data_IF_675228804063
#
_entry.id   IF_675228804063
#
_cell.length_a   1.000
_cell.length_b   1.000
_cell.length_c   1.000
_cell.angle_alpha   90.00
_cell.angle_beta   90.00
_cell.angle_gamma   90.00
#
_symmetry.space_group_name_H-M   'P 1'
#
loop_
_entity.id
_entity.type
_entity.pdbx_description
1 polymer ?
#
# COMPACT_ATOMS: atom_id res chain seq x y z
N UNK A 1 -10.00 21.32 -15.53
CA UNK A 1 -8.90 21.20 -15.65
C UNK A 1 -8.72 20.28 -17.17
N UNK A 2 -8.18 20.98 -18.12
CA UNK A 2 -7.85 20.10 -19.37
C UNK A 2 -6.55 19.24 -19.08
N UNK A 3 -6.42 18.10 -19.66
CA UNK A 3 -5.11 17.12 -19.57
C UNK A 3 -3.84 17.55 -19.92
N UNK A 4 -4.06 19.11 -20.44
CA UNK A 4 -2.75 19.45 -20.59
C UNK A 4 -2.36 20.68 -19.08
N UNK A 5 -3.31 20.79 -17.94
CA UNK A 5 -2.87 21.28 -16.65
C UNK A 5 -2.86 20.50 -16.11
N UNK A 6 -2.05 19.26 -16.13
CA UNK A 6 -1.88 18.12 -14.92
C UNK A 6 -0.96 18.83 -14.60
N UNK A 7 -0.78 18.71 -12.84
CA UNK A 7 0.67 18.74 -11.99
C UNK A 7 1.77 17.62 -13.04
N UNK A 8 3.33 18.20 -12.64
CA UNK A 8 4.21 17.11 -13.20
C UNK A 8 3.73 15.66 -12.45
N UNK A 9 4.21 14.45 -12.97
CA UNK A 9 4.55 13.68 -12.95
C UNK A 9 5.01 12.93 -11.65
N UNK A 10 5.91 13.83 -11.26
CA UNK A 10 6.70 13.79 -10.14
C UNK A 10 5.71 14.41 -8.70
N UNK A 11 4.58 15.47 -9.15
CA UNK A 11 4.11 15.72 -7.94
C UNK A 11 2.90 15.01 -8.02
N UNK A 12 1.97 14.30 -8.77
CA UNK A 12 0.76 13.43 -8.99
C UNK A 12 1.30 12.30 -8.21
N UNK A 13 2.75 11.60 -8.45
CA UNK A 13 3.19 10.10 -8.04
C UNK A 13 3.49 10.43 -6.54
N UNK A 14 3.53 11.54 -5.59
CA UNK A 14 4.07 12.18 -4.76
C UNK A 14 2.35 12.04 -3.65
N UNK A 15 1.65 12.96 -4.74
CA UNK A 15 0.19 12.87 -4.45
C UNK A 15 -0.55 11.55 -4.26
N UNK A 16 -0.31 10.60 -5.13
CA UNK A 16 -1.13 9.45 -4.93
C UNK A 16 -0.94 8.77 -3.83
N UNK A 17 0.63 8.61 -3.08
CA UNK A 17 1.31 7.93 -2.33
C UNK A 17 1.04 8.88 -0.97
N UNK A 18 1.03 10.38 -0.53
CA UNK A 18 0.00 10.86 0.36
C UNK A 18 -1.14 10.97 0.59
N UNK A 19 -1.66 11.00 -0.74
CA UNK A 19 -3.17 11.71 -1.03
C UNK A 19 -3.59 9.83 0.01
N UNK A 20 -3.46 8.68 -0.54
CA UNK A 20 -3.46 7.46 0.07
C UNK A 20 -3.36 7.32 1.17
N UNK A 21 -2.42 7.47 1.86
CA UNK A 21 -2.06 7.70 3.21
C UNK A 21 -2.85 8.70 4.47
N UNK A 22 -3.22 9.62 3.77
CA UNK A 22 -3.69 10.61 4.76
C UNK A 22 -5.12 10.31 4.49
N UNK A 23 -5.79 10.12 3.43
CA UNK A 23 -7.43 9.63 3.63
C UNK A 23 -7.43 8.31 4.49
N UNK A 24 -6.50 7.28 4.19
CA UNK A 24 -6.37 5.95 5.13
C UNK A 24 -6.40 6.31 6.62
N UNK A 25 -5.71 7.09 6.86
CA UNK A 25 -5.28 7.77 8.64
C UNK A 25 -6.45 8.88 8.88
N UNK A 26 -7.18 9.07 7.83
CA UNK A 26 -8.33 10.30 8.10
C UNK A 26 -9.71 9.41 8.29
N UNK A 27 -9.71 8.15 7.88
CA UNK A 27 -10.87 7.12 7.48
C UNK A 27 -11.23 6.02 8.61
N UNK A 28 -9.56 5.96 9.34
CA UNK A 28 -9.25 4.90 10.55
C UNK A 28 -10.43 5.10 11.91
N UNK A 29 -10.24 6.27 12.03
CA UNK A 29 -11.30 6.52 13.37
C UNK A 29 -12.82 6.45 12.84
N UNK A 30 -13.22 6.33 11.92
CA UNK A 30 -14.61 6.39 11.43
C UNK A 30 -14.86 4.98 11.28
N UNK A 31 -13.90 3.93 10.94
CA UNK A 31 -14.27 2.61 10.56
C UNK A 31 -14.87 1.92 11.30
N UNK A 32 -15.58 0.64 10.86
CA UNK A 32 -16.87 0.16 11.25
C UNK A 32 -18.10 0.72 12.35
N UNK A 33 -18.27 2.17 11.85
CA UNK A 33 -19.57 2.72 12.29
C UNK A 33 -20.21 2.80 10.94
N UNK A 34 -21.37 3.47 11.36
CA UNK A 34 -22.54 2.86 10.04
C UNK A 34 -22.71 4.71 9.92
N UNK A 35 -22.60 4.73 8.35
CA UNK A 35 -23.12 6.42 7.97
C UNK A 35 -23.89 7.37 8.89
N UNK A 36 -23.46 8.56 9.31
CA UNK A 36 -24.36 9.46 9.95
C UNK A 36 -24.08 9.16 11.38
N UNK A 37 -23.94 8.05 12.20
CA UNK A 37 -23.46 7.60 13.01
C UNK A 37 -21.88 8.38 14.10
N UNK A 38 -21.68 9.22 13.02
CA UNK A 38 -19.94 9.96 14.06
C UNK A 38 -19.64 11.42 13.30
N UNK A 39 -19.53 12.17 13.58
CA UNK A 39 -18.96 13.66 13.64
C UNK A 39 -18.06 13.33 12.21
N UNK A 40 -18.28 14.78 11.08
CA UNK A 40 -18.07 14.60 10.17
C UNK A 40 -16.39 14.75 10.20
N UNK A 41 -15.83 14.03 9.55
CA UNK A 41 -14.42 13.63 9.66
C UNK A 41 -13.74 15.24 9.14
N UNK A 42 -12.93 16.11 10.00
CA UNK A 42 -12.45 17.56 9.66
C UNK A 42 -11.10 17.31 9.71
N UNK A 43 -10.73 16.42 10.33
CA UNK A 43 -9.20 15.90 10.80
C UNK A 43 -8.95 14.64 11.23
N UNK A 44 -7.45 14.89 11.82
CA UNK A 44 -7.02 13.66 12.51
C UNK A 44 -7.58 13.40 14.08
N UNK A 45 -8.20 12.24 14.18
CA UNK A 45 -8.66 11.83 15.36
C UNK A 45 -8.06 10.24 16.35
N UNK A 46 -8.10 10.27 17.28
CA UNK A 46 -7.92 9.11 18.22
C UNK A 46 -8.43 8.22 17.39
N UNK A 47 -8.15 6.74 17.24
CA UNK A 47 -8.81 5.81 16.67
C UNK A 47 -9.01 4.81 18.29
N UNK A 48 -10.47 4.91 18.44
CA UNK A 48 -10.55 4.08 19.78
C UNK A 48 -10.77 2.53 19.55
N UNK A 49 -11.20 2.24 18.16
CA UNK A 49 -11.27 0.72 18.23
C UNK A 49 -9.80 0.13 18.18
N UNK A 50 -8.86 0.96 17.48
CA UNK A 50 -7.52 -0.02 17.54
C UNK A 50 -6.64 0.58 18.64
N UNK A 51 -6.89 1.71 19.72
CA UNK A 51 -6.08 2.67 20.64
C UNK A 51 -4.77 2.88 20.25
N UNK A 52 -4.97 3.78 18.99
CA UNK A 52 -3.96 4.42 18.06
C UNK A 52 -4.28 6.01 17.97
N UNK A 53 -2.92 7.09 18.00
CA UNK A 53 -3.11 8.13 17.95
C UNK A 53 -3.39 8.68 16.67
N UNK A 54 -3.71 10.11 16.87
CA UNK A 54 -4.45 10.81 15.18
C UNK A 54 -2.96 9.97 14.33
N UNK A 55 -3.44 10.64 13.04
CA UNK A 55 -2.63 10.54 11.97
C UNK A 55 -2.11 8.81 11.60
N UNK A 56 -2.42 7.95 12.21
CA UNK A 56 -2.10 6.62 12.06
C UNK A 56 -2.90 6.25 11.10
N UNK A 57 -2.14 5.68 9.61
CA UNK A 57 -2.43 4.81 8.61
C UNK A 57 -2.42 3.56 8.62
N UNK A 58 -3.31 2.58 8.28
CA UNK A 58 -3.67 1.03 8.27
C UNK A 58 -2.61 0.50 7.40
N UNK A 59 -2.91 -1.22 7.04
CA UNK A 59 -2.58 -1.45 6.27
C UNK A 59 -2.87 -1.44 4.79
N UNK A 60 -3.48 -0.69 4.21
CA UNK A 60 -3.50 -0.22 2.77
C UNK A 60 -2.47 0.83 2.44
N UNK A 61 -1.88 1.77 3.38
CA UNK A 61 -0.68 2.30 3.27
C UNK A 61 0.37 1.23 3.60
N UNK A 62 0.40 0.48 4.40
CA UNK A 62 1.57 -0.39 5.08
C UNK A 62 1.76 -1.47 3.83
N UNK A 63 0.63 -2.38 3.14
CA UNK A 63 0.42 -2.98 2.23
C UNK A 63 1.63 -2.65 0.78
N UNK A 64 0.59 -1.16 0.65
CA UNK A 64 1.31 -0.01 -0.79
C UNK A 64 2.31 0.25 -0.50
N UNK A 65 2.91 0.72 0.18
CA UNK A 65 4.33 0.83 0.47
C UNK A 65 5.05 -0.05 0.32
N UNK A 66 4.95 -1.17 0.46
CA UNK A 66 5.54 -2.56 0.74
C UNK A 66 5.76 -2.85 -0.79
N UNK A 67 4.79 -3.18 -1.99
CA UNK A 67 4.85 -3.05 -2.91
C UNK A 67 5.39 -2.06 -3.60
N UNK A 68 5.18 -1.22 -3.68
CA UNK A 68 6.36 0.58 -4.08
C UNK A 68 7.80 0.26 -3.96
N UNK A 69 8.14 -0.05 -2.66
CA UNK A 69 9.54 -0.86 -2.24
C UNK A 69 10.24 -1.76 -3.02
N UNK A 70 9.00 -2.76 -3.44
CA UNK A 70 9.42 -3.78 -4.22
C UNK A 70 9.82 -3.39 -5.07
N UNK A 71 9.00 -3.03 -5.80
CA UNK A 71 9.04 -2.06 -7.21
C UNK A 71 10.23 -1.38 -7.53
N UNK A 72 11.10 -0.70 -6.42
CA UNK A 72 12.00 0.15 -6.19
C UNK A 72 13.50 -0.50 -6.42
N UNK A 73 13.55 -1.44 -4.92
CA UNK A 73 14.06 -2.60 -5.21
C UNK A 73 14.56 -3.25 -6.45
N UNK A 74 13.71 -3.49 -7.44
CA UNK A 74 13.51 -4.74 -8.02
C UNK A 74 13.86 -3.65 -9.67
N UNK A 75 14.12 -2.24 -9.51
CA UNK A 75 13.99 -1.37 -10.54
C UNK A 75 13.02 -1.48 -11.63
N UNK A 76 11.78 -1.61 -10.97
CA UNK A 76 10.12 -1.59 -11.91
C UNK A 76 10.18 -3.11 -11.98
N UNK A 77 10.86 -4.10 -11.93
CA UNK A 77 10.64 -5.16 -12.45
C UNK A 77 9.25 -5.80 -11.56
N UNK A 78 8.27 -6.60 -11.48
CA UNK A 78 7.48 -6.70 -10.76
C UNK A 78 8.08 -8.19 -9.96
N UNK A 79 8.34 -8.71 -9.15
CA UNK A 79 8.79 -9.41 -8.85
C UNK A 79 8.03 -10.03 -7.49
N UNK A 80 7.00 -11.24 -7.70
CA UNK A 80 6.27 -11.34 -6.57
C UNK A 80 6.63 -11.71 -5.54
N UNK A 81 7.41 -12.50 -5.05
CA UNK A 81 8.16 -13.34 -3.83
C UNK A 81 9.23 -12.05 -3.01
N UNK A 82 9.63 -11.27 -4.10
CA UNK A 82 10.01 -9.93 -3.08
C UNK A 82 9.03 -9.04 -2.21
N UNK A 83 7.71 -8.74 -3.17
CA UNK A 83 6.35 -8.32 -2.67
C UNK A 83 5.68 -8.90 -1.32
N UNK A 84 5.82 -10.38 -1.57
CA UNK A 84 5.36 -11.10 -0.67
C UNK A 84 6.40 -11.13 0.91
N UNK A 85 7.83 -11.58 0.39
CA UNK A 85 8.47 -11.13 1.74
C UNK A 85 8.43 -10.11 2.38
N UNK A 86 8.30 -8.68 1.98
CA UNK A 86 7.89 -7.35 2.11
C UNK A 86 6.71 -7.86 3.38
N UNK A 87 5.72 -7.98 2.19
CA UNK A 87 4.46 -8.16 3.10
C UNK A 87 4.73 -8.83 4.85
N UNK A 88 4.86 -10.52 4.63
CA UNK A 88 5.67 -11.05 6.12
C UNK A 88 6.29 -10.06 6.67
N UNK A 89 6.98 -9.56 6.28
CA UNK A 89 7.92 -8.46 7.16
C UNK A 89 7.29 -7.66 7.70
N UNK A 90 6.57 -6.91 6.82
CA UNK A 90 5.45 -6.16 8.02
C UNK A 90 4.25 -6.88 8.82
N UNK A 91 4.03 -7.98 8.14
CA UNK A 91 2.95 -8.70 9.28
C UNK A 91 3.54 -9.32 10.50
N UNK A 92 5.11 -9.60 10.48
CA UNK A 92 5.98 -10.20 11.40
C UNK A 92 6.49 -9.43 12.28
N UNK A 93 6.99 -8.06 11.85
CA UNK A 93 8.27 -7.43 12.33
C UNK A 93 7.35 -5.54 12.16
N UNK A 94 6.67 -5.52 11.74
CA UNK A 94 5.82 -4.36 11.84
C UNK A 94 6.90 -3.48 10.45
N UNK A 95 7.45 -4.15 9.78
CA UNK A 95 8.07 -3.43 8.50
C UNK A 95 7.30 -2.42 7.74
N UNK A 96 7.44 -1.28 7.87
CA UNK A 96 6.70 -0.36 6.93
C UNK A 96 5.29 -0.28 7.33
N UNK A 97 5.22 -0.35 8.33
CA UNK A 97 4.32 0.14 10.06
C UNK A 97 3.93 1.62 10.29
N UNK A 98 3.18 2.52 10.46
CA UNK A 98 3.17 3.42 11.18
C UNK A 98 3.31 3.83 12.59
N UNK A 99 2.89 2.27 13.05
CA UNK A 99 3.23 1.93 14.70
C UNK A 99 4.44 0.67 15.28
N UNK A 100 5.14 0.34 13.97
CA UNK A 100 6.23 -0.60 13.89
C UNK A 100 6.15 -1.91 14.67
N UNK A 101 5.01 -2.12 14.37
CA UNK A 101 3.93 -3.37 14.28
C UNK A 101 2.69 -3.71 13.53
N UNK A 102 2.50 -5.08 12.98
CA UNK A 102 1.11 -4.94 11.66
C UNK A 102 -0.10 -5.06 12.87
N UNK A 103 -0.54 -4.05 12.07
CA UNK A 103 -2.35 -4.00 12.55
C UNK A 103 -3.02 -3.70 11.40
N UNK A 104 -4.59 -3.94 12.01
CA UNK A 104 -5.85 -4.22 11.01
C UNK A 104 -5.46 -4.86 9.56
N UNK A 105 -4.57 -5.54 9.93
CA UNK A 105 -4.72 -6.89 8.88
C UNK A 105 -5.88 -7.83 8.19
N UNK A 106 -6.06 -7.80 7.27
CA UNK A 106 -7.70 -8.74 6.87
C UNK A 106 -7.09 -9.91 7.14
N UNK A 107 -8.25 -10.95 7.42
CA UNK A 107 -8.08 -12.25 7.77
C UNK A 107 -7.83 -13.05 6.48
N UNK A 108 -8.06 -12.50 5.93
CA UNK A 108 -7.83 -13.10 4.36
C UNK A 108 -6.31 -12.87 3.74
N UNK A 109 -5.82 -11.37 3.96
CA UNK A 109 -4.53 -10.88 4.00
C UNK A 109 -3.66 -12.66 4.82
N UNK A 110 -3.62 -12.17 6.45
CA UNK A 110 -3.29 -12.98 7.22
C UNK A 110 -3.02 -14.91 6.74
N UNK A 111 -4.09 -15.02 6.39
CA UNK A 111 -4.07 -16.45 5.70
C UNK A 111 -3.23 -16.51 4.36
N UNK A 112 -3.46 -15.77 3.58
CA UNK A 112 -2.66 -15.97 2.39
C UNK A 112 -0.93 -15.32 2.33
N UNK A 113 -1.06 -14.77 3.27
CA UNK A 113 0.43 -14.47 3.75
C UNK A 113 1.21 -15.59 4.93
N UNK A 114 0.45 -15.75 5.52
CA UNK A 114 0.94 -17.72 6.11
C UNK A 114 1.04 -18.55 5.34
N UNK A 115 0.26 -18.69 4.59
CA UNK A 115 0.70 -20.08 3.08
C UNK A 115 1.99 -19.44 2.66
N UNK A 116 2.51 -18.50 2.14
CA UNK A 116 3.66 -18.18 1.36
C UNK A 116 5.11 -17.71 2.53
N UNK A 117 4.59 -17.97 3.42
CA UNK A 117 5.79 -17.95 4.58
C UNK A 117 6.39 -19.74 4.84
N UNK A 118 5.09 -20.23 4.84
CA UNK A 118 5.56 -21.35 5.04
C UNK A 118 5.90 -22.40 3.64
N UNK A 119 5.79 -21.60 2.62
CA UNK A 119 6.51 -21.85 1.04
C UNK A 119 7.42 -21.93 0.88
N UNK A 120 7.47 -20.50 1.62
CA UNK A 120 9.31 -20.19 1.71
C UNK A 120 10.38 -20.79 2.48
N UNK A 121 9.54 -21.45 3.65
CA UNK A 121 10.20 -22.26 4.44
C UNK A 121 10.68 -23.49 4.11
N UNK A 122 9.68 -23.63 3.40
CA UNK A 122 9.80 -25.48 2.82
C UNK A 122 10.84 -24.87 1.98
N UNK A 123 11.05 -24.15 0.84
CA UNK A 123 11.78 -24.08 -0.51
C UNK A 123 13.32 -23.50 -0.63
N UNK A 124 14.32 -23.99 0.93
CA UNK A 124 15.07 -23.47 1.03
C UNK A 124 15.31 -22.20 1.93
N UNK A 125 14.75 -21.82 2.36
CA UNK A 125 14.70 -20.43 3.17
C UNK A 125 13.99 -18.79 2.82
N UNK A 126 14.45 -17.91 3.51
CA UNK A 126 13.43 -16.52 3.43
C UNK A 126 14.38 -15.94 2.27
N UNK A 127 15.94 -16.50 1.59
CA UNK A 127 16.41 -15.89 1.62
C UNK A 127 16.99 -16.56 -0.51
N UNK A 128 16.89 -17.62 -0.66
CA UNK A 128 16.03 -18.48 -1.76
C UNK A 128 15.95 -17.66 -3.39
N UNK A 129 16.65 -18.00 -4.40
CA UNK A 129 16.83 -17.17 -5.59
C UNK A 129 15.54 -17.21 -6.06
N UNK A 130 15.34 -16.20 -7.15
CA UNK A 130 14.34 -15.10 -7.84
C UNK A 130 13.36 -16.19 -9.35
N UNK A 131 13.10 -17.70 -8.68
CA UNK A 131 12.22 -18.34 -9.62
C UNK A 131 11.15 -18.15 -9.23
N UNK A 132 10.59 -17.84 -9.72
CA UNK A 132 8.78 -18.09 -10.19
C UNK A 132 8.38 -19.22 -9.90
N UNK A 133 7.80 -19.48 -8.42
CA UNK A 133 6.89 -21.19 -7.91
C UNK A 133 5.03 -20.56 -8.16
N UNK A 134 5.04 -21.98 -9.18
CA UNK A 134 3.76 -21.61 -9.87
C UNK A 134 3.12 -22.59 -8.96
N UNK A 135 3.53 -23.09 -7.54
CA UNK A 135 2.56 -23.88 -6.31
C UNK A 135 2.20 -23.04 -5.76
N UNK A 136 2.92 -22.36 -5.25
CA UNK A 136 1.71 -20.96 -4.13
C UNK A 136 1.27 -19.84 -4.63
N UNK A 137 1.20 -19.91 -5.74
CA UNK A 137 0.22 -18.99 -6.63
C UNK A 137 -1.46 -20.28 -6.51
N UNK A 138 -1.25 -21.03 -6.87
CA UNK A 138 -2.62 -21.87 -7.17
C UNK A 138 -3.46 -21.99 -5.57
N UNK A 139 -2.42 -22.83 -4.74
CA UNK A 139 -2.63 -22.20 -3.27
C UNK A 139 -3.68 -20.76 -2.51
N UNK A 140 -2.61 -20.21 -3.16
CA UNK A 140 -3.29 -18.83 -2.42
C UNK A 140 -4.73 -18.12 -3.42
N UNK A 141 -4.58 -18.60 -4.45
CA UNK A 141 -5.93 -18.25 -5.58
C UNK A 141 -6.67 -18.43 -4.94
N UNK A 142 -6.84 -20.18 -4.43
CA UNK A 142 -7.39 -20.82 -3.92
C UNK A 142 -8.41 -20.15 -2.40
N UNK A 143 -7.89 -19.73 -1.69
CA UNK A 143 -7.80 -18.83 -0.28
C UNK A 143 -8.32 -17.57 -1.01
N UNK A 144 -8.18 -16.93 -1.79
CA UNK A 144 -8.55 -15.29 -2.51
C UNK A 144 -9.72 -15.77 -2.52
N UNK A 145 -10.25 -16.63 -3.27
CA UNK A 145 -11.51 -17.00 -4.13
C UNK A 145 -12.15 -17.85 -2.73
N UNK A 146 -12.22 -18.40 -1.74
CA UNK A 146 -12.80 -18.48 -0.78
C UNK A 146 -13.19 -17.51 0.45
N UNK A 147 -12.31 -16.43 0.44
CA UNK A 147 -12.42 -14.63 1.42
C UNK A 147 -12.77 -13.97 0.63
N UNK A 148 -13.39 -14.06 -0.75
CA UNK A 148 -14.18 -12.98 -1.76
C UNK A 148 -15.42 -14.01 -1.58
N UNK A 149 -15.84 -14.48 -0.93
CA UNK A 149 -17.16 -15.28 -0.66
C UNK A 149 -17.54 -15.21 0.51
N UNK A 150 -16.87 -14.62 1.32
CA UNK A 150 -17.67 -13.66 2.61
C UNK A 150 -18.17 -12.40 2.71
N UNK A 151 -19.38 -11.50 3.77
CA UNK A 151 -19.93 -10.65 3.22
C UNK A 151 -18.82 -9.61 3.74
N UNK A 152 -18.42 -8.36 3.09
CA UNK A 152 -17.91 -7.19 3.72
C UNK A 152 -18.50 -6.71 4.70
N UNK A 153 -17.39 -5.77 5.77
CA UNK A 153 -18.18 -4.52 6.58
C UNK A 153 -17.38 -3.50 5.34
N UNK A 154 -18.61 -2.35 6.47
CA UNK A 154 -18.10 -0.62 5.99
C UNK A 154 -17.03 -0.45 6.26
N UNK A 155 -15.98 -0.03 5.33
CA UNK A 155 -14.31 0.00 4.98
C UNK A 155 -13.97 1.12 4.39
N UNK A 156 -14.09 2.07 5.88
CA UNK A 156 -14.34 3.99 5.16
C UNK A 156 -13.00 4.29 4.99
N UNK A 157 -11.57 3.35 5.48
CA UNK A 157 -10.79 3.52 5.49
C UNK A 157 -10.24 2.95 4.31
N UNK A 158 -10.34 2.17 3.72
CA UNK A 158 -9.98 1.38 2.16
C UNK A 158 -10.57 2.28 1.15
N UNK A 159 -11.70 3.06 1.36
CA UNK A 159 -12.17 3.86 0.56
C UNK A 159 -11.59 5.19 -0.04
N UNK A 160 -11.16 5.59 1.24
CA UNK A 160 -10.45 6.18 1.79
C UNK A 160 -9.36 6.68 0.91
N UNK A 161 -8.24 5.81 1.05
CA UNK A 161 -7.26 4.92 0.50
C UNK A 161 -7.10 5.20 -1.02
N UNK A 162 -7.99 4.57 -1.74
CA UNK A 162 -8.70 4.54 -3.03
C UNK A 162 -8.76 5.87 -3.51
N UNK A 163 -9.78 6.63 -2.52
CA UNK A 163 -9.95 8.43 -3.21
C UNK A 163 -8.91 8.93 -3.12
N UNK A 164 -8.10 9.19 -2.14
CA UNK A 164 -6.87 9.79 -2.26
C UNK A 164 -5.82 9.39 -2.89
N UNK A 165 -5.33 8.61 -3.45
CA UNK A 165 -4.48 7.81 -4.55
C UNK A 165 -5.00 8.56 -5.43
N UNK A 166 -6.52 8.60 -5.93
CA UNK A 166 -6.51 9.06 -7.39
C UNK A 166 -7.01 10.85 -7.10
N UNK A 167 -7.12 11.11 -6.31
CA UNK A 167 -7.25 12.67 -5.88
C UNK A 167 -6.15 13.40 -6.16
N UNK A 168 -4.89 12.77 -5.51
CA UNK A 168 -3.43 12.75 -5.44
C UNK A 168 -3.38 13.00 -6.79
N UNK A 169 -3.50 11.52 -7.59
CA UNK A 169 -2.72 11.39 -9.16
C UNK A 169 -3.24 12.57 -9.66
N UNK A 170 -4.40 13.36 -9.71
CA UNK A 170 -5.44 14.48 -10.17
C UNK A 170 -4.97 15.88 -9.83
N UNK A 171 -4.59 15.98 -8.69
CA UNK A 171 -4.47 17.21 -7.88
C UNK A 171 -3.07 17.69 -7.82
N UNK A 172 -2.58 16.73 -7.70
CA UNK A 172 -1.08 16.87 -6.86
C UNK A 172 -0.96 16.44 -5.81
N UNK A 173 0.74 16.95 -4.96
CA UNK A 173 0.89 16.63 -4.08
C UNK A 173 0.66 18.10 -3.00
N UNK A 174 0.64 19.13 -4.03
CA UNK A 174 0.42 20.66 -3.27
C UNK A 174 -0.71 20.61 -3.03
N UNK A 175 -1.82 20.04 -3.78
CA UNK A 175 -3.27 19.84 -3.53
C UNK A 175 -3.93 19.48 -1.76
N UNK A 176 -2.56 18.54 -1.37
CA UNK A 176 -3.45 18.27 -0.42
C UNK A 176 -3.14 19.36 0.90
N UNK A 177 -3.92 19.24 2.04
CA UNK A 177 -3.51 20.39 3.22
C UNK A 177 -2.26 19.82 4.18
N UNK A 178 -1.60 20.76 3.79
CA UNK A 178 -0.36 20.97 4.37
C UNK A 178 0.00 20.24 5.94
N UNK A 179 -1.19 20.92 6.67
CA UNK A 179 -1.73 20.42 8.43
C UNK A 179 -2.01 18.88 8.20
N UNK A 180 -1.91 18.51 6.62
CA UNK A 180 -2.28 16.72 6.95
C UNK A 180 -1.40 16.25 6.60
N UNK A 181 -0.50 16.39 5.35
CA UNK A 181 0.94 16.31 5.39
C UNK A 181 1.58 16.22 6.82
N UNK A 182 1.24 17.73 7.38
CA UNK A 182 1.92 17.39 8.72
C UNK A 182 2.19 16.28 9.95
N UNK A 183 0.27 16.27 9.98
CA UNK A 183 -0.08 15.44 11.24
C UNK A 183 0.14 14.11 10.49
N UNK A 184 0.38 13.35 9.89
CA UNK A 184 0.76 12.03 9.10
C UNK A 184 1.78 11.18 9.91
N UNK A 185 1.33 10.43 10.69
CA UNK A 185 2.19 9.35 11.18
C UNK A 185 3.52 9.24 10.24
N UNK A 186 4.47 9.26 10.30
CA UNK A 186 5.70 8.83 9.91
C UNK A 186 5.52 9.15 8.27
N UNK A 187 5.12 10.49 8.12
CA UNK A 187 4.93 10.81 6.62
C UNK A 187 6.37 10.79 6.12
N UNK A 188 7.74 10.82 6.39
CA UNK A 188 8.83 10.79 6.02
C UNK A 188 9.11 9.48 5.49
N UNK A 189 8.71 8.75 6.03
CA UNK A 189 8.99 6.72 5.25
C UNK A 189 7.59 7.00 4.05
N UNK A 190 6.48 7.86 4.30
CA UNK A 190 5.58 7.31 2.39
C UNK A 190 6.74 8.49 2.16
N UNK A 191 6.99 9.44 2.59
CA UNK A 191 7.73 10.28 1.55
C UNK A 191 8.91 10.12 0.73
N UNK A 192 9.63 9.07 1.29
CA UNK A 192 10.84 8.17 1.17
C UNK A 192 10.70 7.48 -0.16
N UNK A 193 9.55 6.75 0.10
CA UNK A 193 8.94 6.02 -1.05
C UNK A 193 8.59 6.51 -1.79
N UNK A 194 7.73 7.78 -1.92
CA UNK A 194 7.47 8.11 -2.83
C UNK A 194 8.57 8.62 -4.06
N UNK A 195 9.33 9.26 -3.02
CA UNK A 195 10.50 10.28 -3.93
C UNK A 195 11.17 9.01 -4.64
N UNK A 196 11.01 7.57 -4.05
CA UNK A 196 11.91 6.44 -4.97
C UNK A 196 10.93 5.86 -6.14
N UNK A 197 9.48 5.74 -6.28
CA UNK A 197 8.89 5.64 -7.44
C UNK A 197 9.08 6.76 -8.12
N UNK A 198 9.46 8.06 -8.10
CA UNK A 198 9.84 9.44 -8.51
C UNK A 198 10.79 8.69 -9.35
N UNK A 199 11.87 8.47 -8.89
CA UNK A 199 13.66 8.41 -9.41
C UNK A 199 12.99 7.04 -10.04
N UNK A 200 12.29 6.08 -9.82
CA UNK A 200 11.82 4.52 -10.74
C UNK A 200 11.62 5.50 -11.93
N UNK A 201 10.56 6.67 -11.92
CA UNK A 201 9.98 7.05 -13.31
C UNK A 201 10.43 7.86 -13.80
N UNK A 202 11.45 8.44 -13.30
CA UNK A 202 12.66 9.34 -14.58
C UNK A 202 13.45 8.76 -14.81
N UNK A 203 13.75 7.12 -14.85
CA UNK A 203 14.75 6.62 -15.28
C UNK A 203 14.07 6.04 -16.78
N UNK A 204 12.84 6.32 -16.95
CA UNK A 204 11.92 5.42 -18.32
C UNK A 204 11.46 4.18 -18.33
N UNK A 205 11.19 3.32 -19.33
CA UNK A 205 10.74 2.52 -19.44
C UNK A 205 12.46 1.32 -19.01
N UNK A 206 11.85 0.45 -18.52
CA UNK A 206 12.45 -1.12 -18.68
C UNK A 206 12.78 -1.15 -20.47
N UNK A 207 13.64 -1.44 -20.59
CA UNK A 207 14.35 -1.86 -21.90
C UNK A 207 13.68 -2.94 -22.27
N UNK A 208 13.14 -3.77 -23.17
CA UNK A 208 12.76 -5.46 -23.25
C UNK A 208 13.62 -5.87 -24.25
N UNK A 209 14.54 -6.29 -23.73
CA UNK A 209 15.70 -7.05 -24.49
C UNK A 209 15.05 -8.63 -25.03
N UNK A 210 13.91 -8.39 -24.52
CA UNK A 210 12.76 -9.93 -25.75
C UNK A 210 12.46 -8.66 -27.41
N UNK A 211 12.51 -7.69 -27.33
CA UNK A 211 11.69 -7.05 -28.80
C UNK A 211 13.17 -6.54 -29.66
N UNK A 212 14.37 -7.48 -29.07
CA UNK A 212 15.17 -7.43 -30.37
C UNK A 212 15.05 -8.91 -31.35
N UNK A 213 14.33 -9.98 -30.59
CA UNK A 213 14.25 -11.19 -32.09
C UNK A 213 12.98 -11.16 -32.62
N UNK A 214 12.43 -10.09 -32.90
CA UNK A 214 11.45 -10.06 -34.24
C UNK A 214 11.95 -8.80 -35.61
N UNK A 215 12.89 -8.37 -35.43
CA UNK A 215 13.33 -7.86 -36.55
C UNK A 215 14.35 -8.42 -37.45
#
# INVERSE_FOLDING_TARGET
>A
MSYQDLPALSSRIRGSLFGLAVTDALGGPAEFHMRGTFEQVVGYRYNEISDLPPGTWSDDTSMTLCLAQSLIDSHGTFVPQDSLRKYIRWYREGYLSAIDRCFDIGMTTRRALAIWERHFAAGGGFLGEREMDERGHEEGLAEVKRALSGKASDDADTVGAIYGALAGAYYGVDAIPKEWIEGLMKKEVVGRIADGVVDLADKGPIEDEHRALES
#
